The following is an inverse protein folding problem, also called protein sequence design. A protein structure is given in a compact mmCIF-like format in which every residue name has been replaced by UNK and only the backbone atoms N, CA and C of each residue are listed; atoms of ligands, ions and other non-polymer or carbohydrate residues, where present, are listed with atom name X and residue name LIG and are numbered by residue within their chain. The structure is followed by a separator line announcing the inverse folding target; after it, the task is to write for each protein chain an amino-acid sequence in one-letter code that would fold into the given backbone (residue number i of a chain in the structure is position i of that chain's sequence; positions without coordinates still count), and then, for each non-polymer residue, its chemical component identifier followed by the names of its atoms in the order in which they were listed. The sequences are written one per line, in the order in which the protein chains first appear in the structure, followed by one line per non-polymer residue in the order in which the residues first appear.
data_IF_142123215271
#
_entry.id   IF_142123215271
#
_cell.length_a   1.000
_cell.length_b   1.000
_cell.length_c   1.000
_cell.angle_alpha   90.00
_cell.angle_beta   90.00
_cell.angle_gamma   90.00
#
_symmetry.space_group_name_H-M   'P 1'
#
loop_
_entity.id
_entity.type
_entity.pdbx_description
1 polymer ?
#
# COMPACT_ATOMS: atom_id res chain seq x y z
N UNK A 1 -12.15 2.06 -19.48
CA UNK A 1 -10.62 1.77 -18.75
C UNK A 1 -10.44 0.89 -19.53
N UNK A 2 -8.91 1.12 -20.24
CA UNK A 2 -8.06 0.19 -21.10
C UNK A 2 -7.87 -0.37 -20.36
N UNK A 3 -8.22 -1.97 -21.00
CA UNK A 3 -7.39 -3.61 -20.09
C UNK A 3 -5.99 -3.39 -20.53
N UNK A 4 -5.38 -3.18 -19.47
CA UNK A 4 -3.76 -3.51 -19.36
C UNK A 4 -4.00 -5.49 -20.22
N UNK A 5 -3.53 -5.09 -21.63
CA UNK A 5 -2.81 -6.58 -22.04
C UNK A 5 -1.84 -7.00 -22.16
N UNK A 6 -1.26 -7.77 -20.78
CA UNK A 6 -0.60 -8.32 -20.38
C UNK A 6 0.58 -8.67 -19.21
N UNK A 7 1.52 -9.01 -18.98
CA UNK A 7 1.98 -9.23 -17.43
C UNK A 7 2.00 -7.72 -16.67
N UNK A 8 1.68 -7.71 -15.63
CA UNK A 8 2.12 -6.52 -14.39
C UNK A 8 2.78 -6.73 -13.56
N UNK A 9 3.81 -6.41 -13.16
CA UNK A 9 4.78 -6.75 -11.96
C UNK A 9 5.19 -5.80 -10.97
N UNK A 10 5.12 -6.00 -9.45
CA UNK A 10 5.32 -4.91 -8.44
C UNK A 10 6.55 -4.81 -8.52
N UNK A 11 6.75 -3.08 -8.44
CA UNK A 11 8.29 -2.96 -8.44
C UNK A 11 9.10 -2.88 -7.00
N UNK A 12 8.66 -3.15 -5.68
CA UNK A 12 9.34 -2.80 -4.68
C UNK A 12 10.35 -3.51 -4.30
N UNK A 13 9.93 -5.20 -4.37
CA UNK A 13 11.50 -5.86 -4.33
C UNK A 13 12.59 -5.91 -5.09
N UNK A 14 12.56 -5.05 -6.37
CA UNK A 14 13.68 -4.95 -6.84
C UNK A 14 14.15 -3.61 -6.97
N UNK A 15 13.77 -2.76 -6.29
CA UNK A 15 14.08 -0.79 -5.97
C UNK A 15 15.34 -1.01 -5.11
N UNK A 16 15.95 -0.79 -5.97
CA UNK A 16 17.50 -0.82 -5.04
C UNK A 16 18.31 0.80 -5.32
N UNK A 17 19.40 1.14 -5.10
CA UNK A 17 20.13 1.92 -5.27
C UNK A 17 21.30 2.26 -6.21
N UNK A 18 21.12 0.31 -6.98
CA UNK A 18 21.73 0.34 -7.76
C UNK A 18 20.75 0.59 -9.12
N UNK A 19 21.46 1.10 -10.52
CA UNK A 19 20.74 0.94 -11.85
C UNK A 19 21.50 -0.86 -12.44
N UNK A 20 19.76 -1.29 -12.97
CA UNK A 20 18.82 -0.61 -13.43
C UNK A 20 17.76 -0.20 -12.38
N UNK A 21 18.11 -0.03 -10.98
CA UNK A 21 16.59 -0.27 -10.04
C UNK A 21 16.46 0.85 -8.67
N UNK A 22 17.50 1.82 -9.22
CA UNK A 22 17.68 2.71 -8.75
C UNK A 22 16.46 3.96 -8.83
N UNK A 23 15.60 3.77 -9.70
CA UNK A 23 14.80 4.94 -10.09
C UNK A 23 13.67 4.51 -11.61
N UNK A 24 12.52 4.89 -11.46
CA UNK A 24 11.31 4.80 -12.29
C UNK A 24 11.91 4.82 -13.95
N UNK A 25 12.78 5.56 -14.08
CA UNK A 25 13.10 5.38 -15.39
C UNK A 25 13.88 4.43 -15.82
N UNK A 26 14.65 4.12 -15.20
CA UNK A 26 15.75 2.83 -15.18
C UNK A 26 14.77 1.47 -15.22
N UNK A 27 14.40 1.45 -13.92
CA UNK A 27 13.32 -0.02 -13.79
C UNK A 27 12.50 -0.32 -14.93
N UNK A 28 11.91 1.19 -15.36
CA UNK A 28 10.69 1.10 -16.37
C UNK A 28 11.49 0.63 -17.50
N UNK A 29 12.53 0.53 -17.93
CA UNK A 29 12.67 0.44 -19.14
C UNK A 29 13.39 -1.02 -18.89
N UNK A 30 13.74 -1.53 -18.06
CA UNK A 30 14.73 -3.04 -17.46
C UNK A 30 13.02 -3.76 -17.86
N UNK A 31 11.99 -3.64 -17.36
CA UNK A 31 10.41 -3.97 -16.66
C UNK A 31 10.50 -4.18 -18.19
N UNK A 32 10.20 -3.27 -18.82
CA UNK A 32 9.54 -3.09 -20.51
C UNK A 32 10.29 -4.28 -21.34
N UNK A 33 11.74 -3.72 -21.17
CA UNK A 33 12.63 -5.03 -22.32
C UNK A 33 12.15 -6.83 -21.22
N UNK A 34 11.90 -6.55 -20.37
CA UNK A 34 11.74 -8.16 -20.15
C UNK A 34 9.70 -8.94 -20.46
N UNK A 35 9.23 -7.59 -21.20
CA UNK A 35 8.23 -7.91 -21.96
C UNK A 35 6.56 -7.42 -20.95
N UNK A 36 6.90 -7.00 -20.16
CA UNK A 36 5.63 -6.49 -19.34
C UNK A 36 5.12 -5.59 -19.54
N UNK A 37 3.84 -5.37 -19.05
CA UNK A 37 2.49 -3.64 -19.42
C UNK A 37 2.39 -3.04 -18.49
N UNK A 38 2.60 -3.88 -17.42
CA UNK A 38 2.05 -2.82 -16.36
C UNK A 38 3.43 -3.14 -15.26
N UNK A 39 3.05 -2.09 -14.68
CA UNK A 39 3.71 -2.03 -12.77
C UNK A 39 2.70 -1.31 -11.80
N UNK A 40 2.73 -2.23 -10.71
CA UNK A 40 2.31 -1.48 -9.31
C UNK A 40 3.69 -0.83 -8.95
N UNK A 41 3.15 0.06 -8.30
CA UNK A 41 4.17 1.25 -8.07
C UNK A 41 4.35 1.27 -6.05
N UNK A 42 5.34 1.31 -5.71
CA UNK A 42 5.61 1.05 -4.07
C UNK A 42 5.67 2.91 -3.88
N UNK A 43 4.37 3.26 -3.27
CA UNK A 43 3.95 4.36 -2.70
C UNK A 43 5.02 5.15 -1.84
N UNK A 44 5.89 4.67 -1.23
CA UNK A 44 6.69 4.42 0.02
C UNK A 44 7.81 4.69 -0.44
N UNK A 45 8.54 4.58 -1.98
CA UNK A 45 9.61 4.44 -2.09
C UNK A 45 10.06 5.67 -2.76
N UNK A 46 10.40 6.58 -2.60
CA UNK A 46 10.83 8.03 -3.02
C UNK A 46 11.60 7.53 -4.53
N UNK A 47 12.24 6.34 -4.75
CA UNK A 47 12.57 6.47 -6.18
C UNK A 47 11.69 6.03 -7.39
N UNK A 48 10.59 5.64 -6.93
CA UNK A 48 10.15 4.69 -7.53
C UNK A 48 8.87 6.60 -7.81
N UNK A 49 8.73 7.02 -7.13
CA UNK A 49 7.27 8.25 -6.91
C UNK A 49 7.37 8.77 -6.01
N UNK A 50 7.19 10.22 -5.98
CA UNK A 50 7.13 11.41 -5.00
C UNK A 50 5.54 11.94 -5.07
N UNK A 51 5.33 10.85 -3.87
CA UNK A 51 3.68 10.62 -3.79
C UNK A 51 3.35 11.90 -2.78
N UNK A 52 3.88 12.71 -2.14
CA UNK A 52 3.20 13.98 -1.87
C UNK A 52 2.82 15.17 -2.91
N UNK A 53 4.22 14.84 -4.18
CA UNK A 53 3.42 15.89 -5.25
C UNK A 53 2.38 14.83 -6.05
N UNK A 54 2.43 13.64 -6.41
CA UNK A 54 1.54 12.52 -6.98
C UNK A 54 -0.41 13.21 -6.25
N UNK A 55 0.20 13.04 -5.01
CA UNK A 55 -0.78 13.12 -3.84
C UNK A 55 -1.95 14.95 -4.02
N UNK A 56 -0.97 16.12 -4.51
CA UNK A 56 -1.06 17.27 -4.35
C UNK A 56 -2.00 17.39 -5.86
N UNK A 57 -1.25 16.52 -7.22
CA UNK A 57 -1.09 17.26 -8.35
C UNK A 57 -0.88 16.45 -9.75
N UNK A 58 -2.43 16.52 -10.09
CA UNK A 58 -2.98 15.52 -11.33
C UNK A 58 -2.13 15.80 -12.25
N UNK A 59 -1.37 16.87 -12.99
CA UNK A 59 -0.41 17.14 -13.66
C UNK A 59 0.81 16.42 -13.75
N UNK A 60 1.51 16.14 -12.37
CA UNK A 60 2.31 15.22 -11.69
C UNK A 60 2.10 14.07 -12.26
N UNK A 61 0.75 13.86 -11.84
CA UNK A 61 0.10 12.37 -12.26
C UNK A 61 0.23 12.22 -13.44
N UNK A 62 -0.38 12.86 -14.36
CA UNK A 62 -0.34 12.47 -16.18
C UNK A 62 1.21 12.77 -16.47
N UNK A 63 2.35 13.37 -16.17
CA UNK A 63 3.28 13.73 -16.82
C UNK A 63 4.30 12.21 -16.52
N UNK A 64 4.16 11.65 -15.11
CA UNK A 64 4.30 10.34 -14.67
C UNK A 64 3.52 9.13 -15.54
N UNK A 65 2.65 9.19 -15.80
CA UNK A 65 1.68 8.17 -16.83
C UNK A 65 2.60 8.03 -18.10
N UNK A 66 2.50 9.26 -18.97
CA UNK A 66 3.21 9.78 -19.76
C UNK A 66 4.67 8.98 -20.00
N UNK A 67 5.79 8.93 -19.31
CA UNK A 67 6.64 8.69 -19.20
C UNK A 67 6.69 6.77 -19.34
N UNK A 68 6.02 6.91 -18.60
CA UNK A 68 5.45 5.07 -18.29
C UNK A 68 4.90 4.00 -19.99
N UNK A 69 3.93 5.15 -20.32
CA UNK A 69 3.32 4.62 -21.53
C UNK A 69 4.15 4.98 -22.65
N UNK A 70 5.82 5.85 -22.66
CA UNK A 70 6.42 6.04 -23.95
C UNK A 70 7.38 4.72 -23.85
N UNK A 71 7.96 3.92 -22.35
CA UNK A 71 8.48 2.55 -22.29
C UNK A 71 7.28 1.69 -22.55
N UNK A 72 5.70 1.58 -23.12
CA UNK A 72 5.08 0.92 -23.67
C UNK A 72 4.88 0.39 -21.88
N UNK A 73 4.85 0.87 -20.87
CA UNK A 73 3.77 0.39 -19.75
C UNK A 73 3.19 1.29 -19.30
N UNK A 74 2.29 0.50 -18.45
CA UNK A 74 0.87 1.64 -17.51
C UNK A 74 1.06 1.20 -16.02
N UNK A 75 0.57 2.32 -15.25
CA UNK A 75 0.74 1.66 -13.90
C UNK A 75 -1.06 1.02 -13.38
N UNK A 76 -0.27 0.04 -12.83
CA UNK A 76 -2.07 -0.86 -12.55
C UNK A 76 -2.14 0.03 -11.25
N UNK A 77 -1.38 0.14 -10.24
CA UNK A 77 -1.91 0.31 -9.00
C UNK A 77 -0.79 0.91 -8.23
N UNK A 78 -1.04 1.81 -6.97
CA UNK A 78 0.01 2.49 -6.22
C UNK A 78 -0.21 1.75 -4.82
N UNK A 79 0.57 1.23 -4.60
CA UNK A 79 0.69 0.54 -3.34
C UNK A 79 0.54 0.95 -2.06
N UNK A 80 0.35 0.76 -0.86
CA UNK A 80 0.46 1.94 0.33
C UNK A 80 0.81 0.63 1.36
N UNK A 81 1.35 -0.72 1.25
CA UNK A 81 1.60 -1.92 2.14
C UNK A 81 2.42 -1.64 3.66
N UNK A 82 3.10 -0.62 3.02
CA UNK A 82 3.64 -0.42 4.48
C UNK A 82 3.16 0.27 5.64
N UNK A 83 2.60 1.71 5.29
CA UNK A 83 1.62 2.02 5.78
C UNK A 83 0.47 1.46 6.49
N UNK A 84 -0.12 0.56 5.58
CA UNK A 84 -1.13 0.29 5.73
C UNK A 84 -0.98 -0.98 6.90
N UNK A 85 0.29 -1.68 7.32
CA UNK A 85 0.64 -2.53 8.06
C UNK A 85 1.05 -2.00 9.33
N UNK A 86 1.42 -0.81 9.38
CA UNK A 86 1.67 -0.31 10.72
C UNK A 86 0.36 0.80 11.14
N UNK A 87 -0.47 0.91 10.45
CA UNK A 87 -1.98 1.62 10.51
C UNK A 87 -2.39 0.98 11.66
N UNK A 88 -2.94 -0.20 11.93
CA UNK A 88 -2.99 -1.16 13.06
C UNK A 88 -2.10 -2.31 13.85
N UNK A 89 -1.19 -1.49 14.68
CA UNK A 89 -0.67 -2.53 14.76
C UNK A 89 -0.54 -2.72 16.39
N UNK A 90 -0.52 -3.83 17.17
CA UNK A 90 -0.32 -4.40 18.56
C UNK A 90 0.76 -4.23 19.07
N UNK A 91 1.08 -3.61 20.25
CA UNK A 91 2.42 -3.00 20.71
C UNK A 91 3.40 -4.09 20.45
N UNK A 92 3.16 -5.08 20.71
CA UNK A 92 4.63 -6.35 20.94
C UNK A 92 4.90 -6.47 18.99
N UNK A 93 4.53 -6.00 18.53
CA UNK A 93 4.80 -6.41 16.94
C UNK A 93 5.72 -4.75 16.78
N UNK A 94 5.67 -3.82 17.43
CA UNK A 94 6.83 -2.74 16.81
C UNK A 94 8.03 -3.14 16.33
N UNK A 95 8.44 -3.85 17.24
CA UNK A 95 10.48 -3.88 16.75
C UNK A 95 10.45 -4.84 15.23
N UNK A 96 8.93 -5.81 14.91
CA UNK A 96 9.20 -6.63 13.72
C UNK A 96 8.88 -5.17 12.65
N UNK A 97 8.42 -3.86 12.28
CA UNK A 97 7.99 -3.07 11.37
C UNK A 97 8.54 -1.72 11.55
N UNK A 98 9.61 -1.66 12.79
CA UNK A 98 10.37 -0.40 12.60
C UNK A 98 10.92 0.19 11.33
N UNK A 99 11.35 -0.73 10.23
CA UNK A 99 11.87 -0.25 9.13
C UNK A 99 10.25 -0.07 8.15
N UNK A 100 9.48 0.35 8.52
CA UNK A 100 7.96 0.64 7.78
C UNK A 100 7.72 1.62 8.21
N UNK A 101 7.91 2.67 8.89
CA UNK A 101 7.72 4.01 9.50
C UNK A 101 8.82 5.09 9.86
N UNK A 102 8.96 6.12 9.76
CA UNK A 102 10.32 6.98 9.87
C UNK A 102 10.27 6.71 11.31
N UNK A 103 11.74 6.53 12.01
CA UNK A 103 12.39 6.73 12.92
C UNK A 103 12.02 7.15 14.33
N UNK A 104 12.27 6.27 14.99
CA UNK A 104 11.61 6.76 16.39
C UNK A 104 9.95 7.14 16.95
N UNK A 105 8.86 7.28 15.83
CA UNK A 105 7.30 7.13 15.48
C UNK A 105 6.71 6.28 16.19
N UNK A 106 5.72 6.01 17.48
CA UNK A 106 5.38 5.17 17.92
C UNK A 106 3.91 5.52 18.93
N UNK A 107 3.22 4.58 18.60
CA UNK A 107 1.48 3.97 19.33
C UNK A 107 0.62 5.06 18.20
N UNK A 108 0.24 6.56 18.73
CA UNK A 108 -0.80 6.92 18.16
C UNK A 108 -0.02 8.14 16.64
N UNK A 109 1.10 8.79 17.19
CA UNK A 109 1.91 9.43 16.19
C UNK A 109 1.82 8.45 15.17
N UNK A 110 2.39 7.00 14.62
CA UNK A 110 2.65 6.39 13.84
C UNK A 110 1.16 5.95 13.42
N UNK A 111 0.03 5.56 14.45
CA UNK A 111 -1.00 5.67 13.40
C UNK A 111 -1.25 6.94 12.40
N UNK A 112 -1.69 8.36 12.80
CA UNK A 112 -1.74 9.03 12.36
C UNK A 112 -0.83 9.35 11.31
N UNK A 113 0.12 8.77 11.30
CA UNK A 113 1.29 9.65 9.99
C UNK A 113 0.92 8.25 8.99
N UNK A 114 1.13 6.80 9.22
CA UNK A 114 0.28 5.82 8.89
C UNK A 114 -1.19 6.16 7.53
N UNK A 115 -2.02 6.72 8.67
CA UNK A 115 -3.17 6.91 7.75
C UNK A 115 -3.02 8.62 7.01
N UNK A 116 -2.15 9.32 7.19
CA UNK A 116 -1.64 10.25 6.30
C UNK A 116 -0.76 9.48 5.40
N UNK A 117 0.06 8.84 4.84
CA UNK A 117 0.61 7.73 3.85
C UNK A 117 -0.59 7.12 2.99
N UNK A 118 -1.63 6.87 3.45
CA UNK A 118 -2.66 5.60 3.10
C UNK A 118 -3.58 6.68 2.22
N UNK A 119 -3.76 8.21 2.89
CA UNK A 119 -4.65 9.33 2.48
C UNK A 119 -4.09 9.77 0.94
N UNK A 120 -2.75 10.09 1.32
CA UNK A 120 -1.81 10.73 -0.26
C UNK A 120 -2.08 9.29 -1.24
N UNK A 121 -1.78 8.22 -1.35
CA UNK A 121 -1.74 7.06 -1.94
C UNK A 121 -2.96 6.77 -2.30
N UNK A 122 -4.18 7.23 -1.70
CA UNK A 122 -5.80 7.29 -2.35
C UNK A 122 -5.92 8.36 -3.19
N UNK A 123 -4.94 9.55 -2.90
CA UNK A 123 -5.45 11.27 -3.62
C UNK A 123 -4.19 10.52 -5.06
N UNK A 124 -3.53 10.41 -5.11
CA UNK A 124 -2.58 10.00 -6.26
C UNK A 124 -3.35 8.64 -7.05
N UNK A 125 -3.62 8.03 -6.11
CA UNK A 125 -4.25 6.92 -7.42
C UNK A 125 -5.55 7.56 -7.78
N UNK A 126 -6.42 8.29 -7.37
CA UNK A 126 -7.23 8.82 -7.93
C UNK A 126 -6.98 10.07 -9.12
N UNK A 127 -5.73 10.74 -9.17
CA UNK A 127 -5.04 11.69 -9.93
C UNK A 127 -4.48 10.84 -11.12
N UNK A 128 -3.70 9.90 -10.92
CA UNK A 128 -3.50 8.85 -11.73
C UNK A 128 -4.11 7.86 -12.59
N UNK A 129 -5.65 8.10 -11.81
CA UNK A 129 -6.44 7.17 -12.46
C UNK A 129 -7.06 5.63 -12.36
N UNK A 130 -5.40 5.07 -11.33
CA UNK A 130 -5.92 3.96 -11.17
C UNK A 130 -6.94 3.44 -10.35
N UNK A 131 -7.51 2.19 -9.84
CA UNK A 131 -8.81 1.92 -9.59
C UNK A 131 -8.43 1.69 -8.42
N UNK A 132 -7.30 1.08 -7.72
CA UNK A 132 -7.10 0.30 -6.40
C UNK A 132 -6.15 0.82 -5.94
N UNK A 133 -5.99 1.04 -4.44
CA UNK A 133 -4.47 0.61 -3.38
C UNK A 133 -4.79 -0.23 -2.62
N UNK A 134 -3.98 -1.12 -3.46
CA UNK A 134 -3.42 -2.15 -2.05
C UNK A 134 -2.67 -2.12 -1.01
N UNK A 135 -3.43 -2.83 0.44
CA UNK A 135 -3.08 -1.99 1.30
C UNK A 135 -2.88 -3.68 1.91
N UNK A 136 -1.81 -4.09 3.12
CA UNK A 136 -1.84 -4.49 4.75
C UNK A 136 -3.13 -4.47 5.27
N UNK A 137 -3.30 -4.90 6.18
CA UNK A 137 -5.05 -4.36 7.12
C UNK A 137 -4.40 -4.12 8.04
N UNK A 138 -3.10 -4.50 8.61
CA UNK A 138 -2.29 -4.24 9.76
C UNK A 138 -3.00 -5.66 11.02
N UNK A 139 -2.61 -5.03 12.25
CA UNK A 139 -2.62 -6.22 12.91
C UNK A 139 -3.45 -5.89 15.09
N UNK A 140 -4.29 -6.24 15.22
CA UNK A 140 -4.21 -6.29 16.36
C UNK A 140 -4.55 -7.56 17.26
N UNK A 141 -4.59 -8.49 16.22
CA UNK A 141 -5.17 -9.84 17.06
C UNK A 141 -4.23 -10.91 16.18
N UNK A 142 -3.28 -10.77 15.04
CA UNK A 142 -3.17 -11.71 14.60
C UNK A 142 -2.30 -13.01 15.09
N UNK A 143 -2.27 -12.85 16.19
CA UNK A 143 -1.82 -13.98 16.70
C UNK A 143 -2.08 -14.30 18.10
N UNK A 144 -3.46 -13.74 18.27
CA UNK A 144 -4.49 -14.50 18.92
C UNK A 144 -5.52 -14.96 18.05
N UNK A 145 -5.58 -15.48 17.12
CA UNK A 145 -6.56 -15.71 15.24
C UNK A 145 -6.41 -17.13 16.20
N UNK A 146 -5.19 -17.66 15.91
CA UNK A 146 -5.33 -19.32 16.61
C UNK A 146 -5.68 -19.51 17.58
N UNK A 147 -6.77 -20.41 17.75
CA UNK A 147 -7.57 -21.04 18.98
C UNK A 147 -6.91 -21.58 20.43
N UNK A 148 -5.53 -21.92 20.27
CA UNK A 148 -5.01 -22.58 21.12
C UNK A 148 -3.52 -21.73 21.18
N UNK A 149 -3.27 -21.59 22.52
CA UNK A 149 -3.48 -21.88 24.19
C UNK A 149 -5.03 -20.88 24.47
N UNK A 150 -6.14 -21.25 24.86
CA UNK A 150 -7.41 -20.52 25.29
C UNK A 150 -7.32 -19.02 25.16
N UNK A 151 -7.87 -18.12 24.25
CA UNK A 151 -7.62 -16.49 24.34
C UNK A 151 -9.04 -16.18 24.96
N UNK A 152 -8.99 -14.99 25.61
CA UNK A 152 -10.23 -14.10 26.11
C UNK A 152 -11.45 -14.06 25.57
N UNK A 153 -12.54 -14.56 25.90
CA UNK A 153 -13.89 -14.07 25.29
C UNK A 153 -13.59 -12.69 24.60
N UNK A 154 -14.31 -12.61 23.06
CA UNK A 154 -14.75 -10.85 22.97
C UNK A 154 -13.01 -10.25 22.13
N UNK A 155 -12.51 -11.03 22.67
CA UNK A 155 -10.86 -9.96 21.96
C UNK A 155 -10.62 -9.98 20.77
N UNK A 156 -10.96 -10.99 19.80
CA UNK A 156 -11.26 -10.97 18.61
C UNK A 156 -12.35 -10.09 17.91
N UNK A 157 -13.69 -9.92 18.28
CA UNK A 157 -14.28 -8.86 17.60
C UNK A 157 -14.10 -6.97 18.04
N UNK A 158 -13.47 -7.38 19.75
CA UNK A 158 -12.36 -6.28 20.41
C UNK A 158 -11.81 -5.38 19.05
N UNK A 159 -10.37 -6.37 18.15
CA UNK A 159 -9.67 -6.41 17.54
C UNK A 159 -10.25 -5.99 16.33
N UNK A 160 -11.26 -6.56 15.78
CA UNK A 160 -11.61 -5.96 14.21
C UNK A 160 -12.44 -4.99 14.59
N UNK A 161 -13.00 -4.51 15.66
CA UNK A 161 -13.99 -3.23 15.80
C UNK A 161 -12.83 -2.13 15.75
N UNK A 162 -11.47 -2.43 16.46
CA UNK A 162 -10.70 -1.77 16.36
C UNK A 162 -10.14 -1.15 14.90
N UNK A 163 -9.96 -2.28 14.11
CA UNK A 163 -9.63 -2.07 13.02
C UNK A 163 -10.70 -1.29 12.23
N UNK A 164 -12.00 -1.70 12.05
CA UNK A 164 -12.59 -0.65 11.02
C UNK A 164 -12.70 0.17 11.76
N UNK A 165 -12.49 1.08 12.97
CA UNK A 165 -12.45 2.24 13.26
C UNK A 165 -11.18 3.26 12.37
N UNK A 166 -10.70 2.15 12.46
CA UNK A 166 -9.10 3.21 11.91
C UNK A 166 -9.44 2.85 10.02
N UNK A 167 -9.69 1.97 10.03
CA UNK A 167 -9.39 1.80 8.27
C UNK A 167 -11.38 2.62 7.69
N UNK A 168 -12.27 3.21 8.17
CA UNK A 168 -13.39 3.65 8.13
C UNK A 168 -12.98 5.01 7.35
N UNK A 169 -12.43 5.67 7.92
CA UNK A 169 -12.24 6.90 7.32
C UNK A 169 -11.52 6.99 6.00
N UNK A 170 -10.53 6.06 5.96
CA UNK A 170 -9.71 5.64 4.51
C UNK A 170 -10.85 5.16 3.45
N UNK A 171 -11.63 4.57 3.93
CA UNK A 171 -12.22 3.22 2.82
C UNK A 171 -13.08 4.70 2.35
N UNK A 172 -13.96 5.72 3.46
CA UNK A 172 -15.10 6.73 2.92
C UNK A 172 -14.31 7.25 2.18
N UNK A 173 -12.92 7.90 2.21
CA UNK A 173 -11.82 8.75 1.39
C UNK A 173 -11.61 7.94 -0.38
N UNK A 174 -11.54 6.78 -0.05
CA UNK A 174 -11.11 5.86 -1.08
C UNK A 174 -12.73 6.20 -1.71
N UNK A 175 -14.20 5.90 -1.38
CA UNK A 175 -15.00 6.13 -2.30
C UNK A 175 -15.23 7.09 -2.84
N UNK A 176 -15.15 8.41 -1.53
CA UNK A 176 -15.13 10.07 -2.06
C UNK A 176 -14.45 10.36 -3.58
N UNK A 177 -13.41 9.72 -4.05
CA UNK A 177 -12.47 9.53 -4.63
C UNK A 177 -12.72 8.62 -6.27
N UNK A 178 -13.33 8.16 -6.15
CA UNK A 178 -13.84 6.93 -6.39
C UNK A 178 -13.18 5.63 -6.97
N UNK A 179 -12.06 5.61 -5.95
CA UNK A 179 -11.03 4.58 -6.13
C UNK A 179 -11.40 3.22 -5.14
N UNK A 180 -10.64 2.04 -4.80
CA UNK A 180 -11.12 1.55 -3.50
C UNK A 180 -10.08 0.91 -3.06
N UNK A 181 -10.10 0.45 -1.54
CA UNK A 181 -9.22 -0.15 -0.82
C UNK A 181 -8.95 -1.79 -1.08
N UNK A 182 -8.39 -1.88 -1.63
CA UNK A 182 -7.81 -3.62 -1.49
C UNK A 182 -6.78 -4.42 -0.77
N UNK A 183 -7.41 -4.97 0.52
CA UNK A 183 -7.04 -5.53 1.15
C UNK A 183 -6.59 -6.73 1.16
N UNK A 184 -4.67 -7.00 0.87
CA UNK A 184 -4.20 -8.38 0.73
C UNK A 184 -3.77 -9.36 1.56
N UNK A 185 -4.98 -10.92 1.62
CA UNK A 185 -4.77 -11.61 2.31
C UNK A 185 -3.07 -11.87 3.01
N UNK A 186 -2.58 -11.36 4.06
CA UNK A 186 -1.27 -11.76 4.02
C UNK A 186 -0.72 -11.90 5.62
N UNK A 187 0.04 -13.05 5.96
CA UNK A 187 0.56 -13.32 7.48
C UNK A 187 0.89 -11.96 7.91
N UNK A 188 1.23 -12.14 9.10
CA UNK A 188 1.15 -10.39 10.20
C UNK A 188 -0.13 -9.93 10.05
N UNK A 189 -0.86 -9.90 9.26
CA UNK A 189 -2.28 -8.83 9.11
C UNK A 189 -3.35 -9.68 10.13
N UNK A 190 -4.74 -8.94 10.41
CA UNK A 190 -5.43 -9.72 10.75
C UNK A 190 -6.75 -10.29 9.58
N UNK A 191 -6.44 -9.69 8.67
CA UNK A 191 -7.10 -9.89 7.73
C UNK A 191 -6.16 -11.18 6.41
N UNK A 192 -5.87 -12.22 7.01
CA UNK A 192 -4.88 -12.84 6.45
C UNK A 192 -5.24 -14.21 5.16
N UNK A 193 -7.14 -14.57 5.62
CA UNK A 193 -7.08 -15.75 4.89
C UNK A 193 -8.73 -15.33 4.96
N UNK A 194 -10.07 -16.52 4.17
CA UNK A 194 -10.77 -15.69 3.50
C UNK A 194 -11.55 -16.32 4.37
N UNK A 195 -11.88 -16.59 5.86
CA UNK A 195 -12.54 -16.64 6.97
C UNK A 195 -12.24 -15.24 8.00
N UNK A 196 -10.87 -14.31 7.86
CA UNK A 196 -11.20 -12.84 8.47
C UNK A 196 -11.15 -11.99 7.32
N UNK A 197 -11.51 -12.40 6.40
CA UNK A 197 -12.11 -11.30 5.18
C UNK A 197 -13.40 -11.48 5.44
#
# INVERSE_FOLDING_TARGET
MASIKGPAIFLAQFMRDEAPYDNIDNIGKWVANLGYKGVQIPAWDSRAIDIDQAAESKTYCDDYKGKLQEMGLEPTELAAYLAGQVLVMHPAYEVLFEGFHPPGMKGEERTRWAAGEVEKTIRASAHMGTHCVPVLSGSFAWHMLYPWPQRPEGIIDEAFQGLAKLWRPLLDLAADKGTVIGFELHPSSDIFDGATF
#
